data_IF_588853381634
#
_entry.id   IF_588853381634
#
_cell.length_a   1.000
_cell.length_b   1.000
_cell.length_c   1.000
_cell.angle_alpha   90.00
_cell.angle_beta   90.00
_cell.angle_gamma   90.00
#
_symmetry.space_group_name_H-M   'P 1'
#
loop_
_entity.id
_entity.type
_entity.pdbx_description
1 polymer ?
#
# COMPACT_ATOMS: atom_id res chain seq x y z
N UNK A 1 -0.75 28.42 15.56
CA UNK A 1 -1.04 27.25 14.80
C UNK A 1 -0.15 26.15 15.04
N UNK A 2 -0.56 25.32 15.79
CA UNK A 2 -0.01 24.23 16.49
C UNK A 2 0.99 23.41 15.04
N UNK A 3 1.77 23.32 15.25
CA UNK A 3 2.43 21.90 14.18
C UNK A 3 2.59 21.36 14.51
N UNK A 4 1.43 20.18 13.41
CA UNK A 4 1.69 18.83 14.33
C UNK A 4 3.20 18.48 14.24
N UNK A 5 3.60 17.89 15.14
CA UNK A 5 5.36 17.64 15.64
C UNK A 5 5.47 16.91 14.50
N UNK A 6 7.14 17.38 13.67
CA UNK A 6 7.46 17.08 12.61
C UNK A 6 7.30 15.34 12.47
N UNK A 7 8.08 15.01 13.54
CA UNK A 7 8.05 13.42 13.91
C UNK A 7 7.10 12.26 13.93
N UNK A 8 5.72 13.18 13.89
CA UNK A 8 4.62 11.90 13.35
C UNK A 8 4.16 11.60 12.24
N UNK A 9 4.57 12.44 11.08
CA UNK A 9 4.41 12.83 9.28
C UNK A 9 5.61 11.49 9.08
N UNK A 10 6.93 11.58 10.01
CA UNK A 10 7.77 10.30 9.64
C UNK A 10 7.23 8.77 9.48
N UNK A 11 6.34 8.60 10.93
CA UNK A 11 5.99 7.57 11.29
C UNK A 11 4.64 7.31 10.58
N UNK A 12 3.75 8.16 10.36
CA UNK A 12 2.60 8.06 9.50
C UNK A 12 3.04 7.77 7.76
N UNK A 13 4.09 7.77 7.65
CA UNK A 13 4.29 7.40 5.74
C UNK A 13 5.06 6.44 6.05
N UNK A 14 5.80 5.97 6.67
CA UNK A 14 6.62 4.91 7.27
C UNK A 14 5.49 3.27 7.20
N UNK A 15 4.76 3.64 7.83
CA UNK A 15 3.27 2.59 8.18
C UNK A 15 2.40 2.84 7.00
N UNK A 16 2.50 3.85 6.14
CA UNK A 16 1.64 3.30 4.82
C UNK A 16 2.50 2.57 4.11
N UNK A 17 4.00 2.74 3.95
CA UNK A 17 4.58 2.27 3.26
C UNK A 17 5.14 0.50 3.92
N UNK A 18 4.70 0.26 5.14
CA UNK A 18 4.54 -1.23 5.71
C UNK A 18 3.53 -1.72 5.14
N UNK A 19 2.12 -0.99 5.32
CA UNK A 19 1.15 -2.10 5.07
C UNK A 19 0.77 -2.11 3.71
N UNK A 20 1.56 -1.39 2.91
CA UNK A 20 1.32 -1.79 1.40
C UNK A 20 2.17 -2.44 1.14
N UNK A 21 3.27 -2.69 1.24
CA UNK A 21 4.51 -3.67 1.51
C UNK A 21 3.75 -5.42 1.98
N UNK A 22 3.08 -5.21 3.02
CA UNK A 22 2.63 -6.52 3.97
C UNK A 22 1.22 -7.07 2.77
N UNK A 23 0.63 -6.00 2.20
CA UNK A 23 -0.55 -6.05 1.33
C UNK A 23 -0.13 -6.69 0.28
N UNK A 24 1.05 -6.42 -0.46
CA UNK A 24 1.35 -7.13 -1.73
C UNK A 24 1.62 -7.98 -1.66
N UNK A 25 2.41 -8.38 -0.18
CA UNK A 25 3.02 -9.93 -0.19
C UNK A 25 2.04 -10.57 0.18
N UNK A 26 0.75 -10.36 1.09
CA UNK A 26 -0.48 -10.98 1.09
C UNK A 26 -1.55 -11.59 0.07
N UNK A 27 -1.26 -10.45 -1.38
CA UNK A 27 -1.37 -10.97 -2.45
C UNK A 27 -0.83 -11.42 -3.54
N UNK A 28 0.49 -11.85 -3.08
CA UNK A 28 1.79 -12.39 -3.73
C UNK A 28 0.97 -14.62 -3.21
N UNK A 29 1.13 -14.21 -1.75
CA UNK A 29 0.61 -15.39 -1.48
C UNK A 29 -0.65 -16.25 -1.94
N UNK A 30 -1.61 -14.95 -2.28
CA UNK A 30 -3.16 -15.34 -2.92
C UNK A 30 -2.84 -15.85 -4.70
N UNK A 31 -1.76 -15.06 -5.07
CA UNK A 31 -1.65 -15.50 -6.62
C UNK A 31 -1.76 -16.76 -7.03
N UNK A 32 -1.02 -17.95 -6.29
CA UNK A 32 -1.28 -19.20 -6.81
C UNK A 32 -3.05 -19.48 -6.78
N UNK A 33 -3.70 -19.43 -5.47
CA UNK A 33 -5.38 -19.88 -5.25
C UNK A 33 -5.57 -19.48 -6.79
N UNK A 34 -5.69 -17.84 -6.90
CA UNK A 34 -6.40 -16.99 -7.92
C UNK A 34 -6.21 -17.91 -9.72
N UNK A 35 -4.81 -18.36 -9.49
CA UNK A 35 -4.35 -19.17 -10.39
C UNK A 35 -4.58 -20.29 -10.66
N UNK A 36 -4.74 -21.97 -9.64
CA UNK A 36 -5.42 -22.60 -9.38
C UNK A 36 -7.11 -22.69 -9.88
N UNK A 37 -7.72 -21.45 -9.50
CA UNK A 37 -8.85 -21.33 -9.91
C UNK A 37 -9.22 -20.47 -11.17
N UNK A 38 -8.42 -20.09 -11.52
CA UNK A 38 -8.60 -19.62 -13.00
C UNK A 38 -8.63 -21.28 -13.99
N UNK A 39 -7.31 -22.10 -13.74
CA UNK A 39 -7.16 -22.98 -14.51
C UNK A 39 -8.43 -24.53 -14.41
N UNK A 40 -8.87 -24.18 -13.10
CA UNK A 40 -10.35 -25.02 -12.41
C UNK A 40 -11.40 -24.27 -13.42
N UNK A 41 -11.54 -23.41 -13.97
CA UNK A 41 -13.12 -22.56 -14.50
C UNK A 41 -13.91 -21.74 -13.60
N UNK A 42 -13.57 -22.41 -12.07
CA UNK A 42 -13.96 -21.75 -10.85
C UNK A 42 -13.80 -20.63 -10.69
N UNK A 43 -12.76 -19.53 -11.39
CA UNK A 43 -12.46 -17.70 -10.99
C UNK A 43 -14.29 -17.36 -11.20
N UNK A 44 -14.68 -16.72 -9.96
CA UNK A 44 -15.54 -15.59 -10.35
C UNK A 44 -14.99 -14.17 -10.45
N UNK A 45 -15.61 -13.83 -11.01
CA UNK A 45 -15.38 -12.39 -10.99
C UNK A 45 -15.52 -11.48 -10.05
N UNK A 46 -16.11 -11.91 -8.85
CA UNK A 46 -16.12 -10.80 -7.30
C UNK A 46 -14.97 -11.22 -7.16
N UNK A 47 -13.97 -12.62 -7.00
CA UNK A 47 -12.64 -13.27 -6.37
C UNK A 47 -11.56 -12.27 -7.43
N UNK A 48 -11.62 -12.06 -8.48
CA UNK A 48 -10.79 -10.90 -9.24
C UNK A 48 -10.88 -9.66 -9.09
N UNK A 49 -12.45 -9.19 -9.11
CA UNK A 49 -12.21 -7.88 -8.79
C UNK A 49 -12.28 -7.50 -7.34
N UNK A 50 -12.00 -8.01 -6.32
CA UNK A 50 -11.98 -7.68 -4.95
C UNK A 50 -9.78 -7.73 -4.73
N UNK A 51 -9.42 -8.72 -5.87
CA UNK A 51 -8.06 -8.84 -5.77
C UNK A 51 -7.25 -7.86 -6.01
N UNK A 52 -8.28 -6.95 -7.27
CA UNK A 52 -7.80 -6.07 -8.20
C UNK A 52 -7.80 -4.93 -7.04
N UNK A 53 -9.00 -4.71 -6.68
CA UNK A 53 -9.21 -3.57 -5.41
C UNK A 53 -8.27 -3.67 -4.33
N UNK A 54 -7.67 -4.91 -3.69
CA UNK A 54 -6.81 -4.93 -2.91
C UNK A 54 -5.38 -3.85 -3.57
N UNK A 55 -5.00 -4.87 -5.07
CA UNK A 55 -3.56 -4.25 -5.43
C UNK A 55 -3.50 -2.89 -5.54
N UNK A 56 -4.60 -2.28 -5.79
CA UNK A 56 -4.73 -0.57 -6.06
C UNK A 56 -4.72 -0.24 -4.68
N UNK A 57 -5.35 -0.60 -3.93
CA UNK A 57 -5.16 -0.24 -2.33
C UNK A 57 -3.65 0.00 -1.70
N UNK A 58 -2.99 -1.46 -2.05
CA UNK A 58 -1.83 -1.49 -1.88
C UNK A 58 -0.97 -0.39 -2.97
N UNK A 59 -0.97 -0.37 -4.06
CA UNK A 59 -0.17 1.07 -5.00
C UNK A 59 -0.96 2.19 -4.09
N UNK A 60 -1.90 2.43 -3.83
CA UNK A 60 -2.09 3.67 -3.57
C UNK A 60 -1.63 4.11 -1.67
N UNK A 61 -1.40 3.11 -1.35
CA UNK A 61 -0.43 3.15 0.36
C UNK A 61 1.09 3.31 -0.21
N UNK A 62 1.48 2.64 -0.62
CA UNK A 62 2.80 2.92 -1.22
C UNK A 62 3.05 4.61 -1.98
N UNK A 63 2.55 4.78 -2.98
CA UNK A 63 2.38 6.58 -3.30
C UNK A 63 2.28 6.92 -2.28
N UNK A 64 1.49 7.04 -1.73
CA UNK A 64 0.88 8.34 -0.52
C UNK A 64 2.19 7.57 0.58
N UNK A 65 2.21 7.03 1.12
CA UNK A 65 3.65 6.76 2.17
C UNK A 65 5.26 7.34 1.68
N UNK A 66 5.57 7.01 0.20
CA UNK A 66 6.67 7.56 -0.56
C UNK A 66 6.62 9.25 -0.80
N UNK A 67 5.25 9.87 -1.01
CA UNK A 67 4.83 11.12 -0.60
C UNK A 67 5.22 11.60 0.36
N UNK A 68 4.61 11.04 1.59
CA UNK A 68 4.70 11.91 2.75
C UNK A 68 6.08 11.88 3.57
N UNK A 69 7.40 10.38 2.85
CA UNK A 69 8.51 10.60 2.48
C UNK A 69 8.92 11.76 2.26
N UNK A 70 8.92 12.47 1.17
CA UNK A 70 9.54 12.98 0.16
C UNK A 70 9.08 14.33 0.49
N UNK A 71 8.17 14.74 1.38
CA UNK A 71 7.42 16.06 1.74
C UNK A 71 8.18 16.69 2.64
N UNK A 72 8.50 15.36 3.77
CA UNK A 72 9.18 16.06 5.12
C UNK A 72 10.49 15.88 5.25
N UNK A 73 11.49 15.49 4.00
CA UNK A 73 12.84 15.85 3.77
C UNK A 73 13.03 17.22 3.20
N UNK A 74 11.93 18.02 2.54
CA UNK A 74 11.93 19.29 2.14
C UNK A 74 12.14 20.43 3.35
N UNK A 75 10.79 19.84 4.45
CA UNK A 75 10.86 20.91 5.67
C UNK A 75 12.20 20.76 6.64
N UNK A 76 12.38 19.52 6.21
CA UNK A 76 13.94 19.57 7.55
C UNK A 76 15.16 20.05 7.19
N UNK A 77 15.15 21.13 5.45
CA UNK A 77 16.65 21.38 4.96
C UNK A 77 16.12 23.27 5.06
N UNK A 78 14.66 23.68 5.37
CA UNK A 78 14.68 24.85 5.35
C UNK A 78 14.97 25.20 7.23
N UNK A 79 14.82 24.76 7.95
CA UNK A 79 15.17 25.54 9.17
C UNK A 79 16.64 25.09 9.38
#
# INVERSE_FOLDING_TARGET
MAYPPAGRARTTGTLYLVAGVLLLIALAFRSPELYAAWQSGTLTTARAGMSLIFLVGALYMLRMGWRLRRNNTQNDVID
#
